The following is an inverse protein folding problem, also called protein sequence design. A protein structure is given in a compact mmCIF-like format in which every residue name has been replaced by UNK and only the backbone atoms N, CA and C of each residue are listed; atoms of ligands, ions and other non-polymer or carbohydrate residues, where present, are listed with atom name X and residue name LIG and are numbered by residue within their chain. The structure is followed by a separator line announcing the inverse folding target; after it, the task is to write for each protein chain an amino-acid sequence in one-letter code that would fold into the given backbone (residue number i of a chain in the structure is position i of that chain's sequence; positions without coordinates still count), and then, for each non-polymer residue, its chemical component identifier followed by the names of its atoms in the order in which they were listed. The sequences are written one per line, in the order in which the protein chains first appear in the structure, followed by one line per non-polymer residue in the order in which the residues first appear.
data_IF_724721944744
#
_entry.id   IF_724721944744
#
_cell.length_a   1.000
_cell.length_b   1.000
_cell.length_c   1.000
_cell.angle_alpha   90.00
_cell.angle_beta   90.00
_cell.angle_gamma   90.00
#
_symmetry.space_group_name_H-M   'P 1'
#
loop_
_entity.id
_entity.type
_entity.pdbx_description
1 polymer ?
#
# COMPACT_ATOMS: atom_id res chain seq x y z
N UNK A 1 24.80 39.85 -37.81
CA UNK A 1 24.00 39.07 -37.46
C UNK A 1 23.20 38.94 -36.02
N UNK A 2 22.17 38.88 -36.58
CA UNK A 2 20.85 38.68 -35.20
C UNK A 2 20.89 37.55 -34.48
N UNK A 3 21.31 37.04 -33.43
CA UNK A 3 21.40 35.53 -32.73
C UNK A 3 20.11 35.31 -32.60
N UNK A 4 19.37 34.62 -33.05
CA UNK A 4 17.97 34.33 -32.48
C UNK A 4 18.00 33.28 -31.64
N UNK A 5 17.58 33.06 -30.10
CA UNK A 5 17.83 32.58 -29.33
C UNK A 5 16.04 31.96 -29.45
N UNK A 6 15.83 30.76 -30.17
CA UNK A 6 14.72 29.99 -29.63
C UNK A 6 14.95 29.62 -28.07
N UNK A 7 13.92 29.97 -27.36
CA UNK A 7 13.36 29.46 -25.79
C UNK A 7 12.42 28.24 -26.43
N UNK A 8 13.20 27.18 -26.07
CA UNK A 8 12.33 25.93 -25.61
C UNK A 8 11.42 25.54 -24.38
N UNK A 9 10.46 25.63 -24.45
CA UNK A 9 9.22 26.01 -23.56
C UNK A 9 9.13 23.95 -23.61
N UNK A 10 9.73 23.50 -22.01
CA UNK A 10 8.82 21.78 -22.11
C UNK A 10 7.63 22.11 -21.09
N UNK A 11 6.81 21.49 -21.49
CA UNK A 11 5.69 21.28 -20.97
C UNK A 11 6.11 19.95 -20.20
N UNK A 12 6.09 20.18 -18.89
CA UNK A 12 6.35 19.49 -18.10
C UNK A 12 4.59 18.97 -17.81
N UNK A 13 4.56 17.73 -18.53
CA UNK A 13 3.15 17.04 -18.11
C UNK A 13 3.15 16.59 -16.52
N UNK A 14 2.31 16.89 -15.74
CA UNK A 14 2.30 16.68 -14.40
C UNK A 14 2.34 14.63 -14.29
N UNK A 15 3.32 14.16 -14.02
CA UNK A 15 3.19 13.05 -13.38
C UNK A 15 2.72 12.73 -12.21
N UNK A 16 1.45 12.15 -12.61
CA UNK A 16 0.31 11.79 -11.58
C UNK A 16 1.45 10.85 -10.48
N UNK A 17 1.82 12.03 -9.52
CA UNK A 17 2.72 11.37 -8.20
C UNK A 17 1.76 9.76 -7.92
N UNK A 18 1.89 8.50 -8.46
CA UNK A 18 1.68 7.55 -7.94
C UNK A 18 2.77 7.37 -6.47
N UNK A 19 1.83 6.92 -5.54
CA UNK A 19 2.91 6.84 -4.18
C UNK A 19 2.53 5.52 -3.82
N UNK A 20 3.28 4.94 -3.56
CA UNK A 20 3.89 3.13 -3.24
C UNK A 20 3.52 2.86 -1.85
N UNK A 21 2.57 1.44 -1.94
CA UNK A 21 1.89 1.26 -0.45
C UNK A 21 2.20 0.13 -0.48
N UNK A 22 2.01 -0.46 1.00
CA UNK A 22 2.22 -1.78 1.63
C UNK A 22 0.76 -2.14 1.78
N UNK A 23 -0.35 -3.31 1.67
CA UNK A 23 -1.54 -3.37 2.35
C UNK A 23 -1.68 -4.31 2.29
N UNK A 24 -2.50 -4.94 3.46
CA UNK A 24 -2.55 -5.93 3.72
C UNK A 24 -4.05 -6.60 2.76
N UNK A 25 -3.89 -7.75 2.35
CA UNK A 25 -4.73 -8.32 1.00
C UNK A 25 -6.03 -8.38 2.06
N UNK A 26 -5.96 -8.63 3.11
CA UNK A 26 -7.52 -8.89 3.70
C UNK A 26 -7.69 -10.83 3.53
N UNK A 27 -9.14 -10.86 3.44
CA UNK A 27 -9.59 -12.46 3.26
C UNK A 27 -10.05 -12.40 1.90
N UNK A 28 -9.36 -11.00 0.75
CA UNK A 28 -9.55 -11.33 -0.84
C UNK A 28 -8.13 -11.91 -1.06
N UNK A 29 -7.49 -12.65 -2.04
CA UNK A 29 -6.17 -12.95 -2.53
C UNK A 29 -6.39 -11.44 -3.39
N UNK A 30 -5.11 -10.73 -3.74
CA UNK A 30 -4.96 -9.77 -3.88
C UNK A 30 -3.66 -9.98 -5.10
N UNK A 31 -3.69 -10.39 -6.34
CA UNK A 31 -3.17 -10.66 -7.48
C UNK A 31 -2.32 -9.23 -8.22
N UNK A 32 -1.36 -9.54 -8.73
CA UNK A 32 -1.01 -8.31 -9.46
C UNK A 32 -2.31 -8.13 -10.84
N UNK A 33 -2.12 -6.82 -10.85
CA UNK A 33 -2.65 -5.89 -11.80
C UNK A 33 -4.25 -5.83 -11.02
N UNK A 34 -4.82 -6.31 -9.80
CA UNK A 34 -6.15 -6.29 -9.17
C UNK A 34 -5.89 -4.42 -9.13
N UNK A 35 -7.30 -4.26 -9.04
CA UNK A 35 -7.67 -2.52 -8.91
C UNK A 35 -8.46 -2.49 -7.16
N UNK A 36 -8.15 -2.02 -6.64
CA UNK A 36 -8.72 -1.52 -5.60
C UNK A 36 -8.93 0.65 -4.68
N UNK A 37 -9.72 1.14 -3.88
CA UNK A 37 -9.71 1.89 -3.46
C UNK A 37 -8.64 1.82 -2.52
N UNK A 38 -7.56 2.61 -1.94
CA UNK A 38 -6.60 2.45 -1.02
C UNK A 38 -7.25 3.27 -0.28
N UNK A 39 -7.98 4.17 -0.34
CA UNK A 39 -9.12 4.72 0.97
C UNK A 39 -10.16 3.68 1.99
N UNK A 40 -10.49 2.70 1.28
CA UNK A 40 -11.25 1.67 1.85
C UNK A 40 -10.59 0.99 2.20
N UNK A 41 -9.12 0.35 2.68
CA UNK A 41 -8.50 -0.63 2.93
C UNK A 41 -7.74 -0.58 4.42
N UNK A 42 -8.25 -1.73 4.92
CA UNK A 42 -7.71 -1.87 6.19
C UNK A 42 -6.49 -1.27 6.90
N UNK A 43 -5.19 -1.00 6.41
CA UNK A 43 -4.22 -0.75 6.82
C UNK A 43 -3.87 -0.57 5.61
N UNK A 44 -2.94 1.04 5.83
CA UNK A 44 -2.34 0.90 4.05
C UNK A 44 -0.95 1.86 4.96
N UNK A 45 0.12 1.81 4.53
CA UNK A 45 1.51 1.68 5.00
C UNK A 45 2.15 2.50 3.84
N UNK A 46 2.34 3.80 4.08
CA UNK A 46 2.50 4.56 2.70
C UNK A 46 4.24 4.81 3.23
N UNK A 47 4.94 4.33 2.00
CA UNK A 47 6.28 4.55 1.41
C UNK A 47 7.12 5.70 1.45
N UNK A 48 6.55 6.70 0.82
CA UNK A 48 7.07 8.25 0.83
C UNK A 48 6.98 9.35 1.66
N UNK A 49 5.30 9.01 2.40
CA UNK A 49 5.15 9.78 3.13
C UNK A 49 5.22 10.06 4.58
N UNK A 50 5.98 11.23 5.10
CA UNK A 50 6.75 11.05 6.23
C UNK A 50 5.55 10.67 7.33
N UNK A 51 6.45 10.46 8.78
CA UNK A 51 5.82 10.25 9.67
C UNK A 51 5.40 11.46 10.03
N UNK A 52 4.43 11.51 10.87
CA UNK A 52 4.09 13.39 11.84
C UNK A 52 3.87 12.72 12.97
N UNK A 53 4.09 11.74 13.92
CA UNK A 53 3.89 11.08 15.07
C UNK A 53 5.67 11.76 15.86
N UNK A 54 5.62 12.82 16.88
CA UNK A 54 6.44 13.21 17.76
C UNK A 54 7.49 11.98 18.28
N UNK A 55 7.81 10.31 17.87
CA UNK A 55 8.19 9.50 18.19
C UNK A 55 9.39 9.46 17.78
N UNK A 56 10.46 9.22 18.78
CA UNK A 56 11.79 8.63 17.84
C UNK A 56 12.42 8.07 16.96
N UNK A 57 13.41 8.73 16.21
CA UNK A 57 13.04 7.96 14.57
C UNK A 57 12.30 8.39 14.08
N UNK A 58 11.31 9.25 14.05
CA UNK A 58 10.16 9.49 13.26
C UNK A 58 10.50 9.92 11.58
N UNK A 59 12.26 10.61 11.28
CA UNK A 59 12.68 10.69 10.08
C UNK A 59 12.90 9.57 9.56
N UNK A 60 13.38 8.48 10.10
CA UNK A 60 13.62 6.71 9.41
C UNK A 60 12.31 5.90 9.76
N UNK A 61 10.87 6.67 9.95
CA UNK A 61 9.41 5.75 9.81
C UNK A 61 8.64 6.37 8.74
N UNK A 62 7.20 6.16 8.66
CA UNK A 62 6.66 6.91 7.49
C UNK A 62 5.11 6.74 7.60
N UNK A 63 4.21 7.21 7.37
CA UNK A 63 2.52 7.48 7.22
C UNK A 63 2.16 6.03 7.24
N UNK A 64 1.29 5.78 8.73
CA UNK A 64 0.26 4.66 8.25
C UNK A 64 -1.07 4.99 8.72
N UNK A 65 -2.08 4.65 7.62
CA UNK A 65 -3.24 4.73 8.00
C UNK A 65 -4.26 3.38 8.86
N UNK A 66 -5.01 3.48 9.29
CA UNK A 66 -5.87 2.44 9.56
C UNK A 66 -7.25 3.02 9.92
N UNK A 67 -8.65 1.54 9.11
CA UNK A 67 -9.88 1.57 9.68
C UNK A 67 -9.88 0.55 10.00
N UNK A 68 -9.50 -0.19 10.71
CA UNK A 68 -9.68 -1.34 11.82
C UNK A 68 -9.98 -1.04 13.18
N UNK A 69 -9.78 0.62 13.43
CA UNK A 69 -10.34 1.14 14.55
C UNK A 69 -11.36 2.36 14.66
N UNK A 70 -12.33 2.21 15.01
CA UNK A 70 -13.43 3.59 14.66
C UNK A 70 -12.82 4.47 15.33
N UNK A 71 -11.80 4.88 15.86
CA UNK A 71 -11.22 6.27 15.93
C UNK A 71 -10.27 5.98 15.32
N UNK A 72 -9.72 7.22 14.16
CA UNK A 72 -8.97 7.07 13.41
C UNK A 72 -7.75 7.38 14.32
N UNK A 73 -7.17 6.87 14.61
CA UNK A 73 -5.20 6.95 15.10
C UNK A 73 -4.51 7.23 13.78
N UNK A 74 -3.49 8.52 14.54
CA UNK A 74 -2.62 8.41 13.75
C UNK A 74 -1.22 7.65 14.06
N UNK A 75 -1.21 6.82 13.28
CA UNK A 75 0.21 6.14 13.60
C UNK A 75 1.21 6.31 12.26
N UNK A 76 2.38 5.79 12.42
CA UNK A 76 4.08 5.75 11.81
C UNK A 76 4.04 4.07 11.80
N UNK A 77 4.60 4.00 10.50
CA UNK A 77 5.57 2.70 10.52
C UNK A 77 7.34 2.34 9.78
N UNK A 78 7.70 1.47 9.78
CA UNK A 78 9.04 1.54 9.45
C UNK A 78 9.53 0.01 9.18
N UNK A 79 10.42 -0.30 8.60
CA UNK A 79 11.17 -1.76 8.20
C UNK A 79 11.65 -2.14 9.22
N UNK A 80 12.15 -3.23 9.63
CA UNK A 80 13.23 -3.68 10.65
C UNK A 80 14.10 -4.68 9.57
N UNK A 81 15.08 -5.20 10.64
CA UNK A 81 16.56 -5.68 9.78
C UNK A 81 15.85 -7.24 9.47
N UNK A 82 15.04 -7.71 9.98
CA UNK A 82 14.67 -8.85 9.80
C UNK A 82 13.91 -9.27 8.79
N UNK A 83 12.99 -8.20 7.97
CA UNK A 83 12.32 -8.22 6.82
C UNK A 83 11.08 -8.13 7.56
N UNK A 84 10.58 -7.67 8.68
CA UNK A 84 9.78 -7.37 9.37
C UNK A 84 9.21 -5.50 9.57
N UNK A 85 7.55 -5.32 9.54
CA UNK A 85 7.55 -3.86 9.55
C UNK A 85 6.99 -4.16 11.47
N UNK A 86 7.28 -2.31 11.38
CA UNK A 86 6.63 -2.08 13.12
C UNK A 86 5.98 -0.99 12.82
N UNK A 87 5.11 -0.88 13.16
CA UNK A 87 4.07 -0.06 13.30
C UNK A 87 3.59 0.85 15.03
N UNK A 88 3.61 1.98 15.10
CA UNK A 88 3.79 2.80 16.37
C UNK A 88 2.54 3.67 16.18
N UNK A 89 1.88 3.59 16.98
CA UNK A 89 0.57 4.57 17.20
C UNK A 89 0.38 5.41 18.28
N UNK A 90 -0.51 6.63 17.89
CA UNK A 90 -0.20 7.59 18.53
C UNK A 90 -0.53 7.45 20.32
N UNK A 91 -0.94 6.86 20.58
CA UNK A 91 -1.16 6.14 22.13
C UNK A 91 0.09 5.74 22.63
N UNK A 92 1.30 5.35 21.33
CA UNK A 92 2.72 4.69 22.09
C UNK A 92 2.38 2.97 21.76
N UNK A 93 1.20 2.58 21.70
CA UNK A 93 1.24 1.01 21.94
C UNK A 93 1.99 0.69 19.87
N UNK A 94 2.79 -0.37 20.25
CA UNK A 94 3.44 -0.98 19.09
C UNK A 94 3.57 -2.22 18.81
N UNK A 95 3.31 -2.44 17.19
CA UNK A 95 2.61 -3.58 16.77
C UNK A 95 3.60 -4.07 15.22
N UNK A 96 4.15 -5.26 15.68
CA UNK A 96 4.98 -5.53 14.39
C UNK A 96 4.47 -6.46 13.39
N UNK A 97 4.60 -6.90 12.08
CA UNK A 97 4.18 -7.74 11.28
C UNK A 97 4.99 -7.91 10.28
N UNK A 98 5.40 -9.19 10.03
CA UNK A 98 5.82 -9.52 8.33
C UNK A 98 5.82 -8.43 7.66
N UNK A 99 6.92 -8.42 6.70
CA UNK A 99 6.29 -7.53 5.44
C UNK A 99 5.55 -8.54 4.32
N UNK A 100 6.23 -9.96 4.26
CA UNK A 100 6.00 -10.36 3.44
C UNK A 100 4.14 -10.83 3.82
N UNK A 101 3.46 -10.12 4.73
CA UNK A 101 2.03 -10.36 4.63
C UNK A 101 1.51 -9.24 4.03
N UNK A 102 2.06 -8.47 3.70
CA UNK A 102 1.88 -7.43 2.67
C UNK A 102 1.92 -7.46 1.24
N UNK A 103 0.84 -7.48 0.38
CA UNK A 103 1.03 -6.59 -1.32
C UNK A 103 1.28 -5.40 -1.01
N UNK A 104 2.10 -4.89 -2.60
CA UNK A 104 2.70 -3.45 -2.70
C UNK A 104 1.78 -3.28 -4.20
N UNK A 105 1.11 -1.87 -3.98
CA UNK A 105 0.39 -1.27 -4.71
C UNK A 105 0.86 -0.03 -4.99
N UNK A 106 0.70 0.41 -6.32
CA UNK A 106 0.62 1.91 -6.57
C UNK A 106 -1.13 2.95 -6.45
N UNK A 107 -0.74 3.96 -5.86
CA UNK A 107 -1.76 4.69 -5.68
C UNK A 107 -2.06 6.33 -6.27
N UNK A 108 -2.98 6.41 -7.30
CA UNK A 108 -3.02 7.54 -7.79
C UNK A 108 -3.29 8.67 -6.83
N UNK A 109 -3.21 10.07 -6.97
CA UNK A 109 -3.48 11.17 -6.43
C UNK A 109 -5.28 11.36 -5.90
N UNK A 110 -6.31 10.19 -6.76
CA UNK A 110 -7.44 10.09 -6.26
C UNK A 110 -8.16 8.98 -5.39
N UNK A 111 -7.15 8.19 -5.29
CA UNK A 111 -6.71 7.13 -4.25
C UNK A 111 -6.85 5.69 -4.69
N UNK A 112 -7.39 5.77 -6.05
CA UNK A 112 -7.12 4.30 -6.64
C UNK A 112 -6.23 3.79 -6.78
N UNK A 113 -5.84 2.73 -6.74
CA UNK A 113 -4.58 1.60 -6.22
C UNK A 113 -4.75 0.64 -7.23
N UNK A 114 -3.38 0.18 -7.78
CA UNK A 114 -3.14 -0.89 -8.50
C UNK A 114 -2.42 -1.72 -7.87
N UNK A 115 -2.27 -3.00 -7.93
CA UNK A 115 -1.40 -3.98 -7.29
C UNK A 115 -0.24 -4.07 -7.99
N UNK A 116 0.95 -3.99 -7.79
CA UNK A 116 2.38 -4.33 -8.83
C UNK A 116 3.43 -5.49 -7.76
N UNK A 117 2.86 -6.15 -6.73
CA UNK A 117 3.51 -6.82 -6.25
C UNK A 117 2.36 -7.45 -5.30
N UNK A 118 2.16 -9.03 -5.35
CA UNK A 118 1.26 -9.77 -5.07
C UNK A 118 2.46 -11.20 -4.13
N UNK A 119 2.11 -11.14 -2.71
CA UNK A 119 1.95 -12.34 -2.17
C UNK A 119 2.04 -13.87 -2.43
N UNK A 120 0.88 -13.74 -3.62
CA UNK A 120 0.09 -14.72 -4.27
C UNK A 120 0.49 -15.34 -5.41
N UNK A 121 0.31 -15.86 -5.69
CA UNK A 121 0.71 -16.31 -7.38
C UNK A 121 -0.67 -16.92 -7.90
N UNK A 122 -1.41 -16.07 -8.64
CA UNK A 122 -2.72 -16.54 -9.31
C UNK A 122 -2.70 -17.41 -10.11
N UNK A 123 -1.71 -18.87 -10.66
CA UNK A 123 -2.00 -19.67 -11.33
C UNK A 123 -1.86 -20.88 -10.20
N UNK A 124 -1.76 -20.81 -8.98
CA UNK A 124 -1.64 -21.66 -7.54
C UNK A 124 -3.75 -21.65 -7.30
N UNK A 125 -4.35 -20.14 -7.67
CA UNK A 125 -5.82 -19.81 -6.85
C UNK A 125 -6.81 -20.33 -8.69
N UNK A 126 -7.74 -20.21 -8.14
CA UNK A 126 -9.01 -20.15 -8.66
C UNK A 126 -10.13 -19.81 -8.53
N UNK A 127 -11.30 -19.46 -8.73
CA UNK A 127 -12.39 -18.73 -8.12
C UNK A 127 -13.27 -20.16 -7.62
N UNK A 128 -13.68 -19.72 -6.17
CA UNK A 128 -14.46 -20.81 -5.08
C UNK A 128 -15.70 -21.18 -5.77
N UNK A 129 -15.95 -22.42 -5.63
CA UNK A 129 -17.08 -22.72 -6.45
C UNK A 129 -18.34 -22.86 -5.17
N UNK A 130 -17.88 -22.91 -4.00
CA UNK A 130 -18.95 -22.97 -3.02
C UNK A 130 -19.66 -21.95 -2.52
N UNK A 131 -21.08 -21.94 -2.94
CA UNK A 131 -21.81 -20.66 -3.01
C UNK A 131 -21.76 -19.76 -1.71
N UNK A 132 -20.97 -19.83 -0.59
CA UNK A 132 -20.91 -19.38 1.09
C UNK A 132 -19.47 -18.39 0.34
N UNK A 133 -18.57 -18.49 -0.45
CA UNK A 133 -17.46 -18.58 -0.55
C UNK A 133 -17.92 -17.43 -2.21
N UNK A 134 -18.80 -16.82 -2.87
CA UNK A 134 -19.04 -16.50 -3.60
C UNK A 134 -17.64 -14.88 -4.33
N UNK A 135 -17.42 -14.95 -5.14
CA UNK A 135 -16.08 -13.56 -5.25
C UNK A 135 -15.25 -14.19 -4.55
N UNK A 136 -14.56 -15.33 -3.75
CA UNK A 136 -13.33 -15.36 -3.13
C UNK A 136 -12.64 -16.35 -4.30
N UNK A 137 -11.14 -16.14 -3.86
CA UNK A 137 -10.10 -16.99 -4.41
C UNK A 137 -10.14 -18.20 -3.56
N UNK A 138 -9.96 -19.36 -3.70
CA UNK A 138 -9.40 -20.92 -3.64
C UNK A 138 -8.19 -21.26 -3.71
N UNK A 139 -7.65 -22.05 -2.95
CA UNK A 139 -6.09 -22.76 -3.57
C UNK A 139 -6.56 -23.84 -4.70
N UNK A 140 -6.14 -23.90 -5.70
CA UNK A 140 -6.50 -24.97 -6.32
C UNK A 140 -6.37 -26.59 -5.65
N UNK A 141 -7.49 -26.88 -5.89
CA UNK A 141 -7.41 -28.11 -5.34
C UNK A 141 -7.73 -28.33 -3.60
N UNK A 142 -8.38 -27.59 -3.45
CA UNK A 142 -8.71 -27.16 -1.96
C UNK A 142 -10.23 -26.66 -1.62
N UNK A 143 -10.95 -26.79 -2.91
CA UNK A 143 -12.66 -26.24 -2.70
C UNK A 143 -13.09 -27.20 -2.50
#
# INVERSE_FOLDING_TARGET
MKTMLLALIMVASPVALAETVLVEPGPGHMFVGDEFNARSAVEVLYQDRPCKLPVVNAKDMREYTTTAIAIQVKACWGRTLGGGVLRVFEDGSIKPAQENAYVVASVDKTGNAVVTKSIYDKNRYEPCTRKYQKGQWCQKGQD
#
